data_IF_350198107955
#
_entry.id   IF_350198107955
#
_cell.length_a   1.000
_cell.length_b   1.000
_cell.length_c   1.000
_cell.angle_alpha   90.00
_cell.angle_beta   90.00
_cell.angle_gamma   90.00
#
_symmetry.space_group_name_H-M   'P 1'
#
loop_
_entity.id
_entity.type
_entity.pdbx_description
1 polymer ?
#
# COMPACT_ATOMS: atom_id res chain seq x y z
N UNK A 1 16.46 -13.61 17.97
CA UNK A 1 17.29 -13.15 17.31
C UNK A 1 16.71 -11.63 16.06
N UNK A 2 17.38 -10.73 16.62
CA UNK A 2 17.31 -9.85 15.94
C UNK A 2 17.68 -9.84 14.45
N UNK A 3 16.27 -8.99 13.69
CA UNK A 3 15.81 -8.92 12.51
C UNK A 3 16.02 -7.36 11.95
N UNK A 4 17.06 -6.98 11.13
CA UNK A 4 16.91 -5.64 10.59
C UNK A 4 16.57 -5.97 9.01
N UNK A 5 15.70 -4.13 8.60
CA UNK A 5 15.68 -3.81 7.11
C UNK A 5 16.89 -2.96 6.75
N UNK A 6 17.43 -3.38 5.81
CA UNK A 6 18.61 -2.38 5.17
C UNK A 6 17.79 -1.47 3.89
N UNK A 7 16.74 -0.56 3.70
CA UNK A 7 16.26 -0.19 2.63
C UNK A 7 17.50 0.58 1.79
N UNK A 8 17.52 0.26 0.76
CA UNK A 8 17.87 1.09 -0.08
C UNK A 8 17.63 2.08 -1.27
N UNK A 9 17.90 4.04 -0.98
CA UNK A 9 17.01 4.84 -1.05
C UNK A 9 18.26 5.81 -1.70
N UNK A 10 19.55 5.56 -2.07
CA UNK A 10 20.39 6.54 -1.90
C UNK A 10 20.49 6.68 -3.82
N UNK A 11 19.59 6.39 -4.43
CA UNK A 11 19.25 6.17 -6.01
C UNK A 11 18.95 7.29 -6.66
N UNK A 12 19.85 7.75 -7.53
CA UNK A 12 19.72 9.02 -8.19
C UNK A 12 18.44 9.41 -8.70
N UNK A 13 17.35 8.33 -9.08
CA UNK A 13 16.01 8.65 -10.00
C UNK A 13 16.21 9.27 -11.48
N UNK A 14 17.60 9.10 -12.05
CA UNK A 14 17.67 9.94 -13.06
C UNK A 14 16.79 9.61 -14.48
N UNK A 15 16.44 8.33 -14.33
CA UNK A 15 15.77 7.59 -15.37
C UNK A 15 14.90 7.74 -15.47
N UNK A 16 13.91 7.91 -14.35
CA UNK A 16 12.36 8.49 -14.00
C UNK A 16 11.90 10.08 -14.14
N UNK A 17 13.10 10.69 -14.95
CA UNK A 17 13.10 12.44 -14.91
C UNK A 17 12.25 13.60 -14.19
N UNK A 18 12.45 13.03 -13.16
CA UNK A 18 11.30 13.22 -12.00
C UNK A 18 12.05 14.63 -11.24
N UNK A 19 13.43 14.97 -11.50
CA UNK A 19 13.87 15.57 -10.66
C UNK A 19 14.75 15.37 -9.62
N UNK A 20 13.91 14.92 -8.79
CA UNK A 20 14.76 14.45 -7.28
C UNK A 20 14.44 12.74 -6.99
N UNK A 21 14.68 12.43 -5.99
CA UNK A 21 14.69 11.09 -5.96
C UNK A 21 13.53 10.33 -6.05
N UNK A 22 13.08 9.17 -7.01
CA UNK A 22 11.79 8.65 -6.85
C UNK A 22 11.46 7.89 -6.00
N UNK A 23 12.02 7.34 -4.94
CA UNK A 23 11.65 6.63 -3.98
C UNK A 23 10.79 7.89 -2.93
N UNK A 24 11.01 9.18 -2.94
CA UNK A 24 10.07 10.51 -2.48
C UNK A 24 8.81 10.73 -3.20
N UNK A 25 9.23 9.88 -4.61
CA UNK A 25 7.37 10.42 -5.00
C UNK A 25 6.18 9.42 -4.28
N UNK A 26 5.45 10.86 -4.63
CA UNK A 26 4.28 9.68 -4.34
C UNK A 26 3.31 8.70 -5.06
N UNK A 27 2.78 7.98 -4.54
CA UNK A 27 2.35 6.69 -5.07
C UNK A 27 1.29 6.09 -4.30
N UNK A 28 0.00 7.28 -5.25
CA UNK A 28 -1.21 6.73 -4.28
C UNK A 28 -1.42 7.61 -2.87
N UNK A 29 -0.95 9.07 -2.84
CA UNK A 29 -1.24 9.19 -1.77
C UNK A 29 -0.05 8.82 -0.89
N UNK A 30 1.15 8.14 -0.86
CA UNK A 30 1.67 7.97 -0.35
C UNK A 30 3.42 7.46 -0.40
N UNK A 31 4.37 8.65 -0.23
CA UNK A 31 5.53 8.35 -1.03
C UNK A 31 6.14 6.88 -0.94
N UNK A 32 6.72 6.86 -1.90
CA UNK A 32 7.18 5.19 -2.55
C UNK A 32 8.31 4.37 -1.25
N UNK A 33 9.18 5.15 -0.56
CA UNK A 33 9.86 4.87 0.67
C UNK A 33 8.75 4.79 1.87
N UNK A 34 7.55 5.47 1.85
CA UNK A 34 6.85 5.14 3.09
C UNK A 34 6.64 3.76 2.99
N UNK A 35 5.59 3.76 2.10
CA UNK A 35 4.87 2.12 1.17
C UNK A 35 5.79 1.39 1.83
N UNK A 36 7.16 0.85 0.90
CA UNK A 36 8.23 -0.10 1.67
C UNK A 36 8.35 -0.53 2.47
N UNK A 37 8.83 0.66 3.55
CA UNK A 37 8.74 0.85 5.14
C UNK A 37 7.77 0.12 5.55
N UNK A 38 6.64 0.33 5.85
CA UNK A 38 5.24 -0.18 6.55
C UNK A 38 5.38 -1.61 6.12
N UNK A 39 6.00 -2.05 5.16
CA UNK A 39 5.92 -3.80 4.80
C UNK A 39 6.63 -4.43 5.66
N UNK A 40 7.79 -3.86 6.09
CA UNK A 40 8.52 -4.20 6.79
C UNK A 40 8.55 -4.19 8.40
N UNK A 41 7.34 -3.30 9.06
CA UNK A 41 7.15 -2.57 10.28
C UNK A 41 7.00 -3.73 11.25
N UNK A 42 6.09 -4.79 11.09
CA UNK A 42 5.87 -5.92 11.76
C UNK A 42 6.91 -7.06 11.86
N UNK A 43 7.70 -7.10 11.24
CA UNK A 43 8.57 -8.24 10.53
C UNK A 43 9.82 -7.83 10.94
N UNK A 44 10.51 -7.10 11.30
CA UNK A 44 11.65 -6.36 11.73
C UNK A 44 11.94 -5.52 13.23
N UNK A 45 12.78 -5.61 13.76
CA UNK A 45 13.06 -5.16 14.93
C UNK A 45 13.72 -4.26 14.80
N UNK A 46 14.05 -3.46 13.62
CA UNK A 46 14.22 -1.86 13.15
C UNK A 46 14.67 -1.98 11.75
N UNK A 47 15.04 -0.48 11.45
CA UNK A 47 15.38 -0.17 10.15
C UNK A 47 16.55 0.57 9.59
N UNK A 48 17.86 0.11 8.90
CA UNK A 48 18.53 1.04 8.45
C UNK A 48 18.00 1.91 6.93
N UNK A 49 18.16 2.93 6.93
CA UNK A 49 17.79 3.70 5.55
C UNK A 49 18.91 4.55 4.99
N UNK A 50 19.48 3.76 3.90
CA UNK A 50 20.48 4.42 3.22
C UNK A 50 19.99 5.74 2.46
N UNK A 51 19.93 6.61 2.16
CA UNK A 51 19.55 7.72 1.49
C UNK A 51 21.03 8.79 0.78
N UNK A 52 20.66 9.83 -0.02
CA UNK A 52 21.56 10.74 -0.32
C UNK A 52 21.73 11.78 0.74
N UNK A 53 22.60 12.73 1.62
CA UNK A 53 22.66 13.57 2.12
C UNK A 53 21.52 14.38 1.71
N UNK A 54 21.54 14.54 0.43
CA UNK A 54 20.72 16.35 0.15
C UNK A 54 18.87 15.70 0.44
N UNK A 55 18.66 14.20 0.68
CA UNK A 55 17.29 13.82 0.90
C UNK A 55 17.12 13.20 2.34
N UNK A 56 18.26 12.92 3.32
CA UNK A 56 18.22 12.35 4.33
C UNK A 56 16.78 12.92 5.34
N UNK A 57 16.64 14.75 4.86
CA UNK A 57 15.76 15.74 6.11
C UNK A 57 14.44 15.22 5.40
N UNK A 58 14.43 14.71 4.64
CA UNK A 58 12.90 14.61 3.45
C UNK A 58 12.62 13.34 4.36
N UNK A 59 13.63 11.97 4.16
CA UNK A 59 13.98 10.76 4.49
C UNK A 59 13.25 10.35 6.19
N UNK A 60 13.92 11.12 7.29
CA UNK A 60 13.75 11.66 8.52
C UNK A 60 12.30 11.19 8.88
N UNK A 61 11.59 12.86 8.24
CA UNK A 61 10.69 13.03 8.39
C UNK A 61 9.63 12.17 8.38
N UNK A 62 9.89 11.22 7.25
CA UNK A 62 9.14 10.00 6.97
C UNK A 62 9.01 8.88 7.77
N UNK A 63 9.91 8.65 7.99
CA UNK A 63 11.03 7.41 9.10
C UNK A 63 11.39 7.77 10.60
N UNK A 64 11.32 8.66 11.20
CA UNK A 64 11.49 9.22 12.25
C UNK A 64 12.73 7.74 13.07
N UNK A 65 11.65 6.91 13.42
CA UNK A 65 12.63 5.95 14.36
C UNK A 65 13.25 4.85 13.89
N UNK A 66 13.57 5.48 12.09
CA UNK A 66 14.67 4.97 11.52
C UNK A 66 16.15 5.20 11.83
N UNK A 67 17.41 4.06 11.35
CA UNK A 67 18.77 5.07 11.59
C UNK A 67 18.71 4.89 9.73
N UNK A 68 19.75 6.50 9.79
CA UNK A 68 20.26 6.80 8.60
C UNK A 68 21.94 5.77 8.52
N UNK A 69 21.98 6.03 7.13
CA UNK A 69 23.47 5.44 6.91
C UNK A 69 23.46 7.08 5.17
N UNK A 70 24.48 7.04 4.71
CA UNK A 70 25.30 8.11 3.46
C UNK A 70 25.26 7.11 2.48
N UNK A 71 24.51 7.09 1.45
CA UNK A 71 24.89 6.03 0.09
C UNK A 71 26.49 6.62 -0.39
N UNK A 72 27.02 5.93 -0.59
CA UNK A 72 28.11 6.09 -1.93
C UNK A 72 28.00 6.12 -3.24
N UNK A 73 29.24 5.90 -3.59
CA UNK A 73 29.44 6.40 -5.26
C UNK A 73 28.98 4.71 -6.29
N UNK A 74 28.67 3.67 -5.48
CA UNK A 74 28.34 2.54 -6.06
C UNK A 74 27.13 2.10 -4.97
N UNK A 75 26.17 1.16 -5.17
CA UNK A 75 25.34 0.26 -4.72
C UNK A 75 25.60 -0.16 -3.96
N UNK A 76 27.24 -1.06 -4.10
CA UNK A 76 27.55 -1.99 -3.09
C UNK A 76 28.14 -1.06 -1.80
N UNK A 77 28.74 -0.20 -2.17
CA UNK A 77 29.67 0.67 -1.25
C UNK A 77 28.35 1.19 -0.32
N UNK A 78 27.51 1.34 -0.77
CA UNK A 78 26.19 2.16 0.17
C UNK A 78 25.41 1.26 0.96
N UNK A 79 25.45 -0.41 0.32
CA UNK A 79 25.06 -0.95 1.33
C UNK A 79 26.08 -1.53 2.82
N UNK A 80 27.58 -1.48 2.15
CA UNK A 80 28.46 -2.06 3.28
C UNK A 80 28.22 -0.56 4.51
N UNK A 81 27.73 0.82 3.78
CA UNK A 81 27.92 1.84 4.72
C UNK A 81 26.18 1.54 5.76
N UNK A 82 25.45 1.12 5.26
CA UNK A 82 24.60 0.73 5.81
C UNK A 82 24.38 -0.45 7.09
N UNK A 83 25.07 -1.13 6.41
CA UNK A 83 25.33 -2.47 7.48
C UNK A 83 26.34 -2.22 8.24
N UNK A 84 27.00 -1.06 8.42
CA UNK A 84 27.92 -0.24 9.42
C UNK A 84 26.91 0.00 10.47
N UNK A 85 25.53 0.76 9.95
CA UNK A 85 24.98 1.33 10.81
C UNK A 85 23.80 0.15 12.03
N UNK A 86 24.41 -0.70 11.00
CA UNK A 86 23.38 -1.98 12.25
C UNK A 86 23.43 -2.19 13.43
N UNK A 87 22.97 -2.63 14.62
CA UNK A 87 23.39 -2.37 15.72
C UNK A 87 24.30 -3.52 16.01
N UNK A 88 25.11 -4.04 16.70
CA UNK A 88 26.00 -5.12 16.60
C UNK A 88 24.85 -6.51 17.04
N UNK A 89 24.17 -6.61 17.56
CA UNK A 89 23.35 -7.49 17.71
C UNK A 89 22.21 -7.93 17.00
N UNK A 90 22.46 -7.58 15.41
CA UNK A 90 21.78 -8.09 14.46
C UNK A 90 22.20 -8.73 13.94
N UNK A 91 21.15 -9.86 13.90
CA UNK A 91 21.56 -11.78 13.31
C UNK A 91 21.24 -11.75 11.76
N UNK A 92 20.04 -11.24 11.59
CA UNK A 92 19.61 -10.73 10.09
C UNK A 92 19.64 -9.63 9.57
N UNK A 93 20.04 -9.51 8.21
CA UNK A 93 19.89 -8.47 7.41
C UNK A 93 19.11 -8.41 6.35
N UNK A 94 18.10 -7.97 5.97
CA UNK A 94 16.85 -7.66 4.72
C UNK A 94 17.48 -6.34 4.21
N UNK A 95 18.56 -6.83 2.64
CA UNK A 95 18.86 -5.71 2.14
C UNK A 95 17.56 -5.20 0.78
N UNK A 96 16.76 -4.32 0.77
CA UNK A 96 15.53 -3.75 0.07
C UNK A 96 16.01 -3.09 -0.56
N UNK A 97 15.45 -2.89 -2.18
CA UNK A 97 14.86 -1.36 -2.69
C UNK A 97 14.30 -0.69 -2.19
N UNK A 98 14.42 0.62 -1.90
CA UNK A 98 13.07 1.04 -1.10
C UNK A 98 12.33 1.67 -2.68
N UNK A 99 12.75 1.41 -4.24
CA UNK A 99 11.89 1.41 -5.22
C UNK A 99 11.27 0.21 -5.69
N UNK A 100 10.64 -0.68 -4.59
CA UNK A 100 9.96 -1.89 -4.70
C UNK A 100 8.82 -1.68 -3.70
N UNK A 101 7.85 -0.68 -3.67
CA UNK A 101 6.99 -0.11 -2.76
C UNK A 101 5.98 -1.34 -2.71
N UNK A 102 5.97 -2.34 -3.53
CA UNK A 102 4.92 -3.64 -3.16
C UNK A 102 5.40 -4.70 -2.45
N UNK A 103 6.23 -4.62 -2.18
CA UNK A 103 7.07 -5.67 -1.29
C UNK A 103 5.66 -6.60 -0.22
N UNK A 104 5.28 -7.62 -0.21
CA UNK A 104 4.71 -8.16 0.73
C UNK A 104 5.07 -8.71 1.93
N UNK A 105 4.28 -8.69 3.11
CA UNK A 105 4.81 -9.12 4.24
C UNK A 105 5.31 -10.61 4.61
N UNK A 106 4.31 -11.43 3.17
CA UNK A 106 4.68 -12.99 3.10
C UNK A 106 6.04 -13.20 2.55
N UNK A 107 6.52 -12.49 1.40
CA UNK A 107 7.77 -12.52 0.55
C UNK A 107 8.89 -12.09 2.23
N UNK A 108 8.71 -10.75 2.33
CA UNK A 108 9.77 -10.57 3.96
C UNK A 108 9.97 -11.83 4.37
N UNK A 109 8.72 -12.52 5.06
CA UNK A 109 8.69 -13.90 5.83
C UNK A 109 9.33 -14.81 5.68
N UNK A 110 9.20 -14.74 3.97
CA UNK A 110 9.83 -16.44 3.75
C UNK A 110 11.07 -15.57 3.47
N UNK A 111 11.87 -14.61 2.95
CA UNK A 111 13.46 -14.48 3.38
C UNK A 111 13.85 -14.63 4.45
N UNK A 112 13.24 -14.20 5.48
CA UNK A 112 13.33 -14.42 7.19
C UNK A 112 13.83 -16.15 7.53
N UNK A 113 12.47 -16.62 7.18
CA UNK A 113 12.43 -18.04 7.24
C UNK A 113 13.30 -19.02 6.33
N UNK A 114 13.94 -18.63 5.18
CA UNK A 114 14.81 -19.18 4.91
C UNK A 114 16.75 -19.06 5.34
N UNK A 115 16.64 -18.00 5.71
CA UNK A 115 17.95 -17.60 6.45
C UNK A 115 18.09 -18.41 7.41
N UNK A 116 17.56 -19.19 8.46
CA UNK A 116 17.22 -19.94 9.30
C UNK A 116 17.54 -20.81 8.80
N UNK A 117 16.79 -21.41 7.58
CA UNK A 117 17.23 -22.76 6.95
C UNK A 117 18.46 -23.05 6.43
N UNK A 118 19.01 -22.03 5.74
CA UNK A 118 19.57 -22.23 4.57
C UNK A 118 20.91 -21.05 4.93
N UNK A 119 21.08 -20.64 5.75
CA UNK A 119 21.82 -19.03 6.04
C UNK A 119 21.33 -17.90 5.10
N UNK A 120 20.83 -17.94 3.99
CA UNK A 120 20.54 -17.14 3.10
C UNK A 120 19.26 -17.08 2.70
N UNK A 121 18.26 -16.10 1.84
CA UNK A 121 16.93 -15.91 1.53
C UNK A 121 17.17 -14.76 0.82
N UNK A 122 16.91 -15.25 -0.66
CA UNK A 122 16.61 -14.24 -1.82
C UNK A 122 15.40 -13.95 -2.13
N UNK A 123 14.48 -13.20 -2.13
CA UNK A 123 12.98 -13.64 -3.34
C UNK A 123 13.47 -13.47 -4.57
N UNK A 124 12.61 -14.35 -5.50
CA UNK A 124 12.86 -14.15 -7.00
C UNK A 124 11.83 -15.20 -7.60
N UNK A 125 11.50 -14.74 -8.90
CA UNK A 125 10.19 -15.41 -9.31
C UNK A 125 10.70 -15.80 -11.04
N UNK A 126 9.95 -16.60 -10.99
CA UNK A 126 10.08 -17.46 -12.18
C UNK A 126 10.36 -16.37 -13.45
N UNK A 127 11.48 -16.61 -14.58
CA UNK A 127 11.53 -16.12 -15.73
C UNK A 127 10.33 -15.98 -16.83
N UNK A 128 9.59 -15.04 -16.81
CA UNK A 128 8.29 -15.32 -18.00
C UNK A 128 8.91 -15.51 -19.24
N UNK A 129 9.80 -14.85 -19.82
CA UNK A 129 10.06 -14.36 -21.46
C UNK A 129 11.39 -15.44 -21.80
N UNK A 130 11.87 -16.02 -22.82
CA UNK A 130 12.75 -16.28 -23.33
C UNK A 130 13.74 -15.67 -23.26
N UNK A 131 15.05 -15.95 -22.26
CA UNK A 131 16.43 -15.43 -22.61
C UNK A 131 17.17 -15.81 -23.77
N UNK A 132 18.16 -14.99 -24.06
CA UNK A 132 18.72 -14.55 -25.13
C UNK A 132 20.04 -14.57 -24.02
N UNK A 133 21.88 -15.45 -24.37
CA UNK A 133 22.52 -14.75 -23.90
C UNK A 133 23.13 -14.35 -25.73
N UNK A 134 23.25 -13.25 -25.50
CA UNK A 134 24.02 -12.59 -26.94
C UNK A 134 25.37 -11.93 -26.68
N UNK A 135 26.15 -12.50 -27.59
CA UNK A 135 27.45 -11.27 -28.46
C UNK A 135 27.12 -9.86 -28.36
N UNK A 136 28.49 -8.71 -28.49
CA UNK A 136 28.27 -7.65 -27.90
C UNK A 136 27.66 -7.21 -29.58
N UNK A 137 27.83 -7.92 -30.16
CA UNK A 137 26.96 -7.45 -31.84
C UNK A 137 25.72 -7.93 -31.72
N UNK A 138 24.69 -8.07 -31.14
CA UNK A 138 23.95 -9.40 -30.81
C UNK A 138 23.53 -10.26 -31.16
N UNK A 139 24.63 -11.37 -31.60
CA UNK A 139 24.26 -12.75 -32.49
C UNK A 139 23.86 -13.75 -30.99
N UNK A 140 22.89 -14.25 -30.90
CA UNK A 140 22.59 -15.32 -30.27
C UNK A 140 23.73 -15.99 -29.60
N UNK A 141 24.47 -16.37 -28.93
CA UNK A 141 25.19 -17.41 -28.36
C UNK A 141 24.37 -18.91 -27.79
N UNK A 142 23.84 -18.33 -26.80
CA UNK A 142 22.62 -19.52 -26.22
C UNK A 142 21.54 -19.20 -25.72
N UNK A 143 20.44 -19.80 -25.79
CA UNK A 143 19.55 -19.85 -25.32
C UNK A 143 19.03 -20.73 -23.68
N UNK A 144 19.37 -20.26 -22.59
CA UNK A 144 19.15 -21.48 -21.92
C UNK A 144 18.05 -21.69 -21.30
N UNK A 145 17.78 -22.51 -20.88
CA UNK A 145 16.62 -23.25 -20.28
C UNK A 145 15.83 -22.71 -19.31
N UNK A 146 14.52 -22.37 -19.55
CA UNK A 146 13.70 -21.21 -18.99
C UNK A 146 14.06 -21.57 -17.45
N UNK A 147 13.43 -22.98 -17.40
CA UNK A 147 13.17 -23.76 -16.37
C UNK A 147 14.07 -23.89 -15.24
N UNK A 148 15.43 -23.24 -15.58
CA UNK A 148 16.69 -23.02 -14.72
C UNK A 148 16.51 -21.71 -14.23
N UNK A 149 15.74 -20.64 -14.84
CA UNK A 149 16.49 -19.37 -14.41
C UNK A 149 15.35 -18.94 -13.52
N UNK A 150 15.53 -17.40 -12.52
CA UNK A 150 15.05 -16.85 -11.98
C UNK A 150 15.47 -15.56 -11.60
N UNK A 151 14.36 -14.51 -11.88
CA UNK A 151 15.00 -13.32 -11.98
C UNK A 151 14.52 -12.93 -10.58
N UNK A 152 16.06 -12.70 -9.82
CA UNK A 152 16.14 -12.09 -8.53
C UNK A 152 15.66 -11.13 -8.39
N UNK A 153 14.79 -10.60 -6.61
CA UNK A 153 14.01 -9.59 -6.21
C UNK A 153 14.78 -9.26 -5.11
N UNK A 154 14.09 -8.34 -4.34
CA UNK A 154 15.00 -7.90 -2.82
C UNK A 154 13.55 -7.93 -2.15
N UNK A 155 12.99 -8.21 -0.99
CA UNK A 155 14.55 -8.41 -0.09
C UNK A 155 15.83 -9.29 -0.66
N UNK A 156 16.73 -9.26 -0.01
CA UNK A 156 17.75 -10.37 -0.25
C UNK A 156 18.06 -10.33 1.27
N UNK A 157 18.15 -11.58 2.26
CA UNK A 157 18.35 -11.73 3.68
C UNK A 157 19.70 -12.40 3.75
N UNK A 158 20.21 -12.12 4.91
CA UNK A 158 21.90 -12.72 4.77
C UNK A 158 22.10 -12.52 6.48
N UNK A 159 22.72 -12.95 7.44
CA UNK A 159 24.12 -12.93 8.45
C UNK A 159 24.77 -11.49 7.96
N UNK A 160 24.37 -10.35 8.69
CA UNK A 160 25.56 -9.26 8.31
C UNK A 160 26.57 -9.39 8.30
N UNK A 161 27.18 -10.08 9.50
CA UNK A 161 28.77 -10.19 9.30
C UNK A 161 29.42 -10.78 8.18
N UNK A 162 28.90 -11.83 7.50
CA UNK A 162 29.38 -12.61 6.35
C UNK A 162 28.88 -11.69 4.92
N UNK A 163 27.95 -10.84 4.78
CA UNK A 163 27.75 -9.72 3.73
C UNK A 163 28.53 -8.95 4.30
N UNK A 164 28.76 -8.49 4.98
CA UNK A 164 29.84 -6.90 5.23
C UNK A 164 31.55 -7.70 4.32
N UNK A 165 31.30 -9.08 4.85
CA UNK A 165 32.70 -9.10 4.77
C UNK A 165 32.74 -9.96 3.28
N UNK A 166 31.87 -10.39 2.61
CA UNK A 166 31.79 -10.77 1.20
C UNK A 166 32.37 -9.74 0.60
N UNK A 167 31.57 -8.20 0.88
CA UNK A 167 31.07 -6.86 0.13
C UNK A 167 32.78 -6.71 0.19
N UNK A 168 33.36 -6.38 1.58
CA UNK A 168 34.92 -6.18 1.66
C UNK A 168 35.53 -6.17 1.03
N UNK A 169 35.43 -7.98 0.93
CA UNK A 169 36.54 -8.64 0.17
C UNK A 169 36.65 -8.37 -1.49
N UNK A 170 35.03 -7.78 -2.22
CA UNK A 170 35.23 -7.52 -3.49
C UNK A 170 35.39 -6.57 -3.80
N UNK A 171 35.59 -5.43 -2.96
CA UNK A 171 36.09 -4.03 -2.88
C UNK A 171 37.49 -3.99 -2.88
N UNK A 172 38.40 -4.90 -1.92
CA UNK A 172 39.37 -4.96 -1.98
C UNK A 172 39.92 -5.18 -3.26
N UNK A 173 39.79 -6.22 -4.09
CA UNK A 173 39.84 -6.66 -5.64
C UNK A 173 39.34 -5.83 -6.77
N UNK A 174 38.38 -4.66 -6.13
CA UNK A 174 38.35 -4.05 -7.09
C UNK A 174 36.74 -4.56 -7.94
N UNK A 175 36.24 -5.40 -7.17
CA UNK A 175 34.76 -6.14 -8.29
C UNK A 175 33.89 -5.74 -7.91
N UNK A 176 32.92 -5.36 -8.99
CA UNK A 176 31.43 -5.21 -8.39
C UNK A 176 30.19 -6.16 -8.51
N UNK A 177 29.75 -6.63 -7.33
CA UNK A 177 28.65 -7.39 -7.49
C UNK A 177 27.63 -7.30 -8.18
N UNK A 178 26.60 -7.42 -8.84
CA UNK A 178 25.73 -6.84 -9.70
C UNK A 178 24.44 -6.91 -8.16
N UNK A 179 24.08 -7.71 -7.00
CA UNK A 179 23.29 -7.56 -6.34
C UNK A 179 24.01 -8.00 -5.03
N UNK A 180 23.96 -8.25 -4.14
CA UNK A 180 24.09 -8.79 -2.53
C UNK A 180 24.03 -10.05 -2.42
N UNK A 181 23.26 -11.06 -3.58
CA UNK A 181 22.95 -12.29 -4.10
C UNK A 181 24.44 -12.81 -4.32
N UNK A 182 25.04 -11.85 -5.30
CA UNK A 182 26.13 -12.24 -6.38
C UNK A 182 27.57 -11.89 -5.38
N UNK A 183 27.44 -11.22 -4.24
CA UNK A 183 28.31 -10.88 -3.64
C UNK A 183 29.19 -11.81 -2.79
N UNK A 184 27.76 -12.71 -2.16
CA UNK A 184 27.91 -13.84 -1.19
C UNK A 184 28.36 -14.85 -2.04
N UNK A 185 27.90 -15.15 -3.25
CA UNK A 185 28.24 -16.17 -4.19
C UNK A 185 29.54 -16.22 -4.33
N UNK A 186 30.05 -15.50 -4.67
CA UNK A 186 31.52 -15.08 -4.96
C UNK A 186 32.54 -15.12 -3.92
N UNK A 187 32.05 -14.81 -2.89
CA UNK A 187 32.44 -15.29 -1.56
C UNK A 187 32.54 -16.61 -0.93
N UNK A 188 31.89 -17.58 -1.85
CA UNK A 188 31.51 -19.69 -1.63
C UNK A 188 30.78 -19.65 -0.74
N UNK A 189 29.98 -18.50 -0.40
CA UNK A 189 28.32 -19.34 0.28
C UNK A 189 27.46 -19.19 -0.66
N UNK A 190 26.67 -20.62 -0.26
CA UNK A 190 25.75 -20.62 -0.87
C UNK A 190 24.04 -19.65 -0.76
N UNK A 191 23.24 -19.71 -1.92
CA UNK A 191 22.82 -18.57 -2.31
C UNK A 191 21.18 -19.20 -2.17
N UNK A 192 20.37 -19.18 -1.35
CA UNK A 192 18.83 -19.88 -1.61
C UNK A 192 17.95 -18.55 -1.99
N UNK A 193 17.57 -19.20 -3.09
CA UNK A 193 16.39 -18.68 -3.32
C UNK A 193 14.90 -18.98 -3.46
N UNK A 194 14.34 -17.92 -2.88
CA UNK A 194 12.59 -18.17 -1.99
C UNK A 194 11.76 -17.45 -3.41
N UNK A 195 10.29 -18.02 -3.25
CA UNK A 195 9.54 -17.17 -3.77
C UNK A 195 9.16 -16.01 -3.58
N UNK A 196 9.31 -15.29 -3.86
CA UNK A 196 9.30 -13.98 -4.56
C UNK A 196 7.34 -13.55 -4.79
N UNK A 197 7.05 -12.15 -5.20
CA UNK A 197 5.89 -11.84 -6.12
C UNK A 197 5.94 -11.12 -7.18
N UNK A 198 5.39 -11.34 -8.51
CA UNK A 198 5.37 -10.18 -9.92
C UNK A 198 4.79 -9.32 -9.56
N UNK A 199 4.03 -9.12 -8.13
CA UNK A 199 3.99 -7.60 -7.80
C UNK A 199 4.57 -6.80 -7.39
N UNK A 200 5.76 -7.24 -6.75
CA UNK A 200 7.35 -6.76 -5.96
C UNK A 200 7.48 -6.36 -7.60
N UNK A 201 7.66 -5.84 -8.02
CA UNK A 201 7.96 -4.82 -9.38
C UNK A 201 9.13 -3.56 -8.80
N UNK A 202 10.04 -3.31 -9.37
CA UNK A 202 11.05 -2.19 -8.92
C UNK A 202 10.51 -0.63 -10.05
N UNK A 203 10.72 -0.24 -9.20
CA UNK A 203 10.13 1.14 -9.97
C UNK A 203 11.54 1.89 -10.72
N UNK A 204 11.14 1.51 -12.24
CA UNK A 204 12.71 2.19 -12.73
C UNK A 204 12.23 3.17 -13.89
N UNK A 205 11.03 3.25 -14.37
CA UNK A 205 10.37 4.21 -15.47
C UNK A 205 9.55 4.96 -14.88
N UNK A 206 9.05 5.45 -15.61
CA UNK A 206 7.23 6.36 -15.18
C UNK A 206 6.35 4.93 -15.89
N UNK A 207 6.59 4.34 -16.79
CA UNK A 207 5.49 3.29 -16.71
C UNK A 207 5.70 1.83 -15.62
N UNK A 208 6.18 1.68 -15.23
CA UNK A 208 6.65 1.43 -13.63
C UNK A 208 5.76 1.86 -12.23
N UNK A 209 5.80 3.41 -12.65
CA UNK A 209 4.93 4.00 -11.56
C UNK A 209 3.75 4.11 -11.98
N UNK A 210 3.25 4.43 -13.31
CA UNK A 210 1.72 4.04 -13.45
C UNK A 210 1.16 2.58 -12.98
N UNK A 211 1.80 1.62 -13.27
CA UNK A 211 1.67 0.04 -13.00
C UNK A 211 1.52 -0.35 -11.73
N UNK A 212 2.21 0.27 -10.88
CA UNK A 212 2.79 -0.01 -9.44
C UNK A 212 1.52 1.11 -8.81
N UNK A 213 1.10 2.03 -9.47
CA UNK A 213 -0.33 2.69 -9.00
C UNK A 213 -1.63 2.31 -9.05
N UNK A 214 -1.95 1.26 -10.76
CA UNK A 214 -3.29 0.71 -10.56
C UNK A 214 -2.90 -0.71 -9.26
N UNK A 215 -1.25 -1.26 -9.33
CA UNK A 215 -1.67 -2.18 -8.27
C UNK A 215 -1.69 -1.93 -7.04
N UNK A 216 -1.47 -0.70 -6.62
CA UNK A 216 -1.86 -0.11 -5.07
C UNK A 216 -2.96 0.01 -4.76
N UNK A 217 -3.71 0.78 -5.99
CA UNK A 217 -4.87 1.15 -5.82
C UNK A 217 -5.90 0.18 -5.93
N UNK A 218 -5.68 -1.38 -6.07
CA UNK A 218 -6.15 -2.55 -5.85
C UNK A 218 -6.24 -3.07 -4.03
N UNK A 219 -5.15 -3.06 -3.84
CA UNK A 219 -4.78 -3.48 -2.19
C UNK A 219 -5.36 -2.10 -1.46
N UNK A 220 -5.77 -1.09 -1.81
CA UNK A 220 -6.48 0.33 -0.84
C UNK A 220 -8.31 0.51 -1.35
N UNK A 221 -8.29 -0.23 -2.08
CA UNK A 221 -9.59 -0.34 -2.43
C UNK A 221 -10.59 -1.57 -2.72
N UNK A 222 -10.75 -2.44 -1.44
CA UNK A 222 -11.60 -3.58 -2.08
C UNK A 222 -13.00 -2.36 -1.71
N UNK A 223 -13.99 -2.64 -2.88
CA UNK A 223 -14.89 -1.56 -3.26
C UNK A 223 -15.65 -2.57 -2.05
N UNK A 224 -16.85 -1.90 -1.36
CA UNK A 224 -17.54 -2.36 -0.44
C UNK A 224 -18.99 -1.89 -0.87
N UNK A 225 -19.80 -3.05 -0.52
CA UNK A 225 -21.45 -2.72 -1.25
C UNK A 225 -22.22 -2.58 -0.28
N UNK A 226 -23.09 -1.66 0.05
CA UNK A 226 -23.63 -1.71 0.83
C UNK A 226 -25.16 -1.82 0.19
N UNK A 227 -26.15 -2.35 1.16
CA UNK A 227 -28.13 -2.32 0.49
C UNK A 227 -28.45 -1.98 1.87
N UNK A 228 -29.52 -0.96 1.95
CA UNK A 228 -30.39 -0.31 3.11
C UNK A 228 -31.79 -0.28 2.26
N UNK A 229 -32.24 -0.30 3.55
CA UNK A 229 -33.89 -0.59 3.02
C UNK A 229 -34.77 -0.13 4.06
N UNK A 230 -35.80 0.53 3.79
CA UNK A 230 -36.81 1.71 5.52
C UNK A 230 -38.12 1.61 4.41
N UNK A 231 -38.92 1.82 5.50
CA UNK A 231 -40.35 1.44 4.85
C UNK A 231 -41.17 2.79 5.83
N UNK A 232 -41.84 3.77 5.74
CA UNK A 232 -42.26 4.78 6.85
C UNK A 232 -44.03 4.68 6.27
N UNK A 233 -44.58 4.60 7.08
CA UNK A 233 -46.18 4.80 6.96
C UNK A 233 -46.83 6.19 6.84
N UNK A 234 -47.34 6.66 5.46
CA UNK A 234 -47.92 7.43 5.54
C UNK A 234 -49.09 8.27 6.96
N UNK A 235 -48.71 9.17 7.17
CA UNK A 235 -49.76 9.85 8.13
C UNK A 235 -50.25 11.28 7.72
N UNK A 236 -51.54 12.16 8.28
CA UNK A 236 -51.79 13.09 8.26
C UNK A 236 -51.06 13.95 9.27
N UNK A 237 -51.22 15.22 8.81
CA UNK A 237 -50.35 16.03 10.38
C UNK A 237 -49.16 16.44 10.20
N UNK A 238 -48.34 15.70 8.92
CA UNK A 238 -46.59 15.83 8.75
C UNK A 238 -46.12 16.07 7.59
N UNK A 239 -45.37 17.13 7.36
CA UNK A 239 -44.91 17.57 6.25
C UNK A 239 -44.10 15.56 5.73
N UNK A 240 -44.15 15.83 4.30
CA UNK A 240 -43.53 14.80 3.33
C UNK A 240 -42.16 15.39 3.05
N UNK A 241 -41.33 14.51 3.46
CA UNK A 241 -39.60 14.95 3.23
C UNK A 241 -39.41 13.96 2.45
N UNK A 242 -38.53 13.88 1.38
CA UNK A 242 -37.57 12.94 0.91
C UNK A 242 -36.65 13.46 0.36
N UNK A 243 -35.29 12.62 0.79
CA UNK A 243 -33.92 13.34 -0.23
C UNK A 243 -33.85 14.42 0.28
N UNK A 244 -34.06 15.01 1.40
CA UNK A 244 -33.98 16.53 2.07
C UNK A 244 -35.33 17.38 1.64
N UNK A 245 -35.93 17.15 0.98
CA UNK A 245 -36.68 17.73 0.32
C UNK A 245 -38.06 17.93 0.85
N UNK A 246 -38.51 18.99 0.85
CA UNK A 246 -40.37 18.95 1.47
C UNK A 246 -41.17 19.25 0.32
N UNK A 247 -42.11 17.67 0.47
CA UNK A 247 -42.98 17.91 -0.72
C UNK A 247 -44.24 18.30 -0.42
N UNK A 248 -44.92 18.91 -1.24
CA UNK A 248 -46.10 19.55 -0.98
C UNK A 248 -47.26 17.99 -1.16
N UNK A 249 -47.86 17.65 0.28
CA UNK A 249 -49.16 16.45 0.00
C UNK A 249 -49.43 16.70 1.21
N UNK A 250 -50.70 16.23 1.03
CA UNK A 250 -51.31 16.00 2.17
C UNK A 250 -50.86 15.21 3.93
N UNK A 251 -50.43 13.80 3.26
CA UNK A 251 -49.77 13.44 4.29
C UNK A 251 -48.20 13.20 3.90
N UNK A 252 -47.47 13.32 5.21
CA UNK A 252 -46.26 12.77 5.35
C UNK A 252 -45.73 11.72 5.88
N UNK A 253 -44.44 11.30 6.22
CA UNK A 253 -43.84 9.77 6.83
C UNK A 253 -44.10 9.22 8.14
N UNK A 254 -44.49 8.50 9.04
CA UNK A 254 -43.96 8.76 10.45
C UNK A 254 -43.21 8.00 10.79
N UNK A 255 -42.47 8.93 11.94
CA UNK A 255 -41.48 8.49 12.00
C UNK A 255 -40.33 9.36 13.03
N UNK A 256 -39.33 9.29 13.96
CA UNK A 256 -38.90 10.00 15.26
C UNK A 256 -38.34 11.47 14.67
N UNK A 257 -37.90 11.42 13.45
CA UNK A 257 -37.02 12.36 13.21
C UNK A 257 -37.88 13.10 12.14
N UNK A 258 -37.54 13.97 10.94
CA UNK A 258 -38.24 14.39 9.63
C UNK A 258 -38.91 12.87 8.89
N UNK A 259 -38.49 11.85 9.37
CA UNK A 259 -38.77 10.25 8.72
C UNK A 259 -38.90 10.28 6.86
N UNK A 260 -37.32 11.27 6.35
CA UNK A 260 -36.97 10.45 5.33
C UNK A 260 -36.58 9.03 5.00
N UNK A 261 -37.04 8.56 4.67
CA UNK A 261 -37.02 7.03 4.78
C UNK A 261 -35.95 7.15 3.28
N UNK A 262 -35.76 7.64 2.39
CA UNK A 262 -35.08 7.98 1.01
C UNK A 262 -33.04 7.90 1.94
N UNK A 263 -32.93 9.04 3.01
CA UNK A 263 -31.87 9.01 3.58
C UNK A 263 -31.37 8.11 4.46
N UNK A 264 -32.59 7.28 5.31
CA UNK A 264 -32.70 6.43 6.33
C UNK A 264 -32.00 5.30 5.59
N UNK A 265 -32.19 4.95 4.75
CA UNK A 265 -31.92 3.31 3.86
C UNK A 265 -31.09 4.21 3.15
N UNK A 266 -29.80 5.13 2.80
CA UNK A 266 -28.86 5.70 2.52
C UNK A 266 -27.92 5.31 3.56
N UNK A 267 -28.22 5.68 4.63
CA UNK A 267 -27.31 5.86 5.85
C UNK A 267 -27.17 4.25 6.67
N UNK A 268 -28.10 3.63 6.38
CA UNK A 268 -28.38 2.02 6.22
C UNK A 268 -27.18 1.57 5.37
N UNK A 269 -27.01 1.77 3.99
CA UNK A 269 -26.58 1.08 3.28
C UNK A 269 -24.74 1.30 3.21
N UNK A 270 -24.68 2.91 3.60
CA UNK A 270 -23.21 3.21 3.96
C UNK A 270 -22.46 2.71 5.16
N UNK A 271 -23.55 2.88 6.25
CA UNK A 271 -23.20 1.94 7.43
C UNK A 271 -22.76 0.35 7.25
N UNK A 272 -23.42 -0.11 6.52
CA UNK A 272 -23.64 -1.40 6.37
C UNK A 272 -22.34 -1.60 5.32
N UNK A 273 -22.20 -1.13 4.68
CA UNK A 273 -21.04 -1.45 3.30
C UNK A 273 -19.81 -1.17 4.50
N UNK A 274 -19.01 -0.07 5.23
CA UNK A 274 -18.60 -0.17 6.11
C UNK A 274 -18.43 -1.12 7.43
N UNK A 275 -19.41 -1.81 7.66
CA UNK A 275 -19.39 -2.46 8.65
C UNK A 275 -19.65 -1.63 9.87
N UNK A 276 -19.93 -0.51 10.17
CA UNK A 276 -20.53 0.17 11.00
C UNK A 276 -21.54 0.23 12.24
N UNK A 277 -22.77 -0.60 11.51
CA UNK A 277 -23.86 -1.20 12.43
C UNK A 277 -24.87 -0.60 11.48
N UNK A 278 -26.10 0.21 12.00
CA UNK A 278 -27.27 0.70 11.45
C UNK A 278 -27.40 1.68 12.20
N UNK A 279 -28.32 2.98 11.42
CA UNK A 279 -29.14 3.71 11.95
C UNK A 279 -29.57 4.02 13.40
N UNK A 280 -30.35 3.21 13.82
CA UNK A 280 -30.82 2.85 14.55
C UNK A 280 -30.33 2.38 16.32
N UNK A 281 -28.93 1.80 16.17
CA UNK A 281 -27.91 1.80 16.74
C UNK A 281 -27.20 3.13 17.06
N UNK A 282 -27.26 4.26 15.84
CA UNK A 282 -26.32 5.11 15.90
C UNK A 282 -26.91 6.33 16.58
N UNK A 283 -28.50 6.15 15.78
CA UNK A 283 -29.24 7.53 16.22
C UNK A 283 -30.59 7.28 16.89
N UNK A 284 -30.77 6.32 18.18
CA UNK A 284 -31.91 5.50 18.72
C UNK A 284 -33.01 6.58 18.99
N UNK A 285 -34.04 6.25 18.82
CA UNK A 285 -35.30 6.67 18.72
C UNK A 285 -35.89 7.03 20.61
N UNK A 286 -35.13 6.21 21.33
CA UNK A 286 -34.87 6.40 22.99
C UNK A 286 -34.60 7.92 23.49
N UNK A 287 -33.28 8.14 22.28
CA UNK A 287 -32.91 10.07 22.67
C UNK A 287 -33.58 11.01 22.62
N UNK A 288 -34.31 12.03 22.69
CA UNK A 288 -35.43 13.49 22.44
C UNK A 288 -34.24 14.30 21.61
N UNK A 289 -32.94 13.72 21.85
CA UNK A 289 -32.16 15.26 21.29
C UNK A 289 -32.14 14.83 19.09
N UNK A 290 -33.16 13.80 19.32
CA UNK A 290 -33.07 12.92 17.50
C UNK A 290 -34.76 13.48 17.14
N UNK A 291 -35.39 13.83 18.14
CA UNK A 291 -36.77 13.87 17.37
C UNK A 291 -37.12 15.28 16.57
N UNK A 292 -37.49 15.04 15.86
CA UNK A 292 -37.91 16.11 14.98
C UNK A 292 -36.76 16.43 13.89
N UNK A 293 -35.32 15.53 14.26
CA UNK A 293 -34.04 16.35 13.71
C UNK A 293 -34.04 15.87 12.06
N UNK A 294 -33.25 16.77 11.64
CA UNK A 294 -33.40 16.69 9.72
C UNK A 294 -32.27 15.84 9.34
N UNK A 295 -32.84 14.35 8.72
CA UNK A 295 -31.64 13.47 7.83
C UNK A 295 -30.92 13.80 7.53
N UNK A 296 -30.88 14.69 6.38
CA UNK A 296 -29.66 15.55 6.23
C UNK A 296 -28.77 15.93 7.20
N UNK A 297 -29.00 16.23 8.33
CA UNK A 297 -27.73 16.29 9.28
C UNK A 297 -27.30 15.22 10.33
N UNK A 298 -28.14 14.50 10.19
CA UNK A 298 -27.74 12.62 10.70
C UNK A 298 -26.71 11.85 9.60
N UNK A 299 -27.15 12.07 8.15
CA UNK A 299 -26.09 11.50 6.93
C UNK A 299 -24.93 12.47 6.92
N UNK A 300 -24.61 13.59 7.50
CA UNK A 300 -23.66 14.46 7.27
C UNK A 300 -22.73 13.85 8.28
N UNK A 301 -23.02 13.75 9.46
CA UNK A 301 -22.52 12.86 10.72
C UNK A 301 -22.52 11.56 9.96
N UNK A 302 -22.70 10.44 9.26
CA UNK A 302 -22.41 9.27 9.08
C UNK A 302 -21.28 9.50 7.81
N UNK A 303 -21.52 10.85 7.15
CA UNK A 303 -20.51 10.95 5.89
C UNK A 303 -19.02 11.50 6.60
N UNK A 304 -18.98 12.17 7.22
CA UNK A 304 -17.68 12.55 8.36
C UNK A 304 -17.46 11.53 9.30
N UNK A 305 -18.11 10.48 9.39
CA UNK A 305 -17.38 9.27 9.89
C UNK A 305 -17.08 7.97 9.25
N UNK A 306 -17.36 7.91 8.00
CA UNK A 306 -16.91 7.41 7.14
C UNK A 306 -15.38 7.76 6.56
N UNK A 307 -15.41 8.82 6.43
CA UNK A 307 -14.10 9.77 5.92
C UNK A 307 -13.18 9.44 7.10
N UNK A 308 -13.05 9.95 8.04
CA UNK A 308 -12.78 9.72 9.57
C UNK A 308 -12.49 8.47 9.18
N UNK A 309 -12.78 7.08 8.84
CA UNK A 309 -12.54 5.95 8.87
C UNK A 309 -11.77 5.24 7.64
N UNK A 310 -11.42 6.50 6.66
CA UNK A 310 -10.99 6.30 5.23
C UNK A 310 -11.67 5.87 4.17
N UNK A 311 -12.74 5.55 4.20
CA UNK A 311 -13.57 5.63 3.26
C UNK A 311 -14.41 6.93 2.33
N UNK A 312 -14.81 6.40 1.25
CA UNK A 312 -15.25 7.10 0.06
C UNK A 312 -16.41 6.79 -0.83
N UNK A 313 -17.07 7.65 -0.83
CA UNK A 313 -18.65 6.99 -1.54
C UNK A 313 -18.44 7.32 -2.75
N UNK A 314 -18.32 5.93 -3.48
CA UNK A 314 -18.03 5.82 -4.93
C UNK A 314 -19.32 6.26 -6.05
N UNK A 315 -20.64 5.82 -5.33
CA UNK A 315 -21.63 5.57 -6.26
C UNK A 315 -22.88 5.30 -5.15
N UNK A 316 -24.24 5.89 -5.64
CA UNK A 316 -25.30 5.68 -4.79
C UNK A 316 -26.07 5.50 -5.54
N UNK A 317 -27.33 4.55 -5.73
CA UNK A 317 -28.92 4.59 -5.99
C UNK A 317 -29.66 3.90 -5.53
N UNK A 318 -30.75 5.00 -5.19
CA UNK A 318 -31.64 5.01 -4.44
C UNK A 318 -33.22 4.62 -5.33
N UNK A 319 -33.92 4.20 -5.13
CA UNK A 319 -35.32 3.43 -5.31
C UNK A 319 -36.51 4.08 -4.24
N UNK A 320 -36.96 5.30 -4.84
CA UNK A 320 -38.57 5.45 -3.69
C UNK A 320 -39.40 4.85 -4.43
N UNK A 321 -40.29 4.27 -3.77
CA UNK A 321 -42.03 3.88 -3.83
C UNK A 321 -42.27 4.32 -3.01
N UNK A 322 -43.60 5.09 -3.74
CA UNK A 322 -44.32 5.86 -2.76
C UNK A 322 -45.75 6.35 -3.64
N UNK A 323 -46.73 5.90 -3.06
CA UNK A 323 -48.43 6.27 -3.68
C UNK A 323 -48.58 7.61 -3.44
N UNK A 324 -47.87 8.61 -4.06
CA UNK A 324 -47.76 10.18 -4.14
C UNK A 324 -48.11 10.14 -6.11
N UNK A 325 -48.49 11.27 -6.38
CA UNK A 325 -49.28 11.41 -7.83
C UNK A 325 -47.65 11.89 -8.09
N UNK A 326 -47.19 11.31 -9.60
CA UNK A 326 -45.76 12.47 -10.04
C UNK A 326 -45.94 13.64 -10.42
N UNK A 327 -45.34 14.29 -9.76
CA UNK A 327 -44.83 15.92 -10.15
C UNK A 327 -43.57 15.17 -10.67
N UNK A 328 -43.32 16.00 -11.68
CA UNK A 328 -41.60 15.70 -12.09
C UNK A 328 -40.43 16.45 -10.63
N UNK A 329 -40.20 15.53 -10.39
CA UNK A 329 -39.14 16.18 -9.28
C UNK A 329 -37.99 16.27 -10.54
N UNK A 330 -37.18 17.39 -10.76
CA UNK A 330 -36.16 17.15 -11.22
C UNK A 330 -35.06 17.50 -10.49
N UNK A 331 -34.30 16.19 -10.03
CA UNK A 331 -32.69 16.87 -9.35
C UNK A 331 -31.85 17.09 -9.85
N UNK A 332 -31.61 18.15 -9.27
CA UNK A 332 -30.48 19.01 -9.58
C UNK A 332 -29.33 18.00 -9.27
N UNK A 333 -28.57 17.64 -10.64
CA UNK A 333 -27.29 17.67 -10.67
C UNK A 333 -26.27 18.59 -10.08
N UNK A 334 -25.76 18.44 -8.91
CA UNK A 334 -24.35 19.07 -8.49
C UNK A 334 -23.65 18.22 -8.56
#
# INVERSE_FOLDING_TARGET
MSVWALLMAAGSGERMGLGRNKVLADLCGKPVLLRSAEAFETAVDGMVVVVQPRDEAEARALLPAARFAHGSATRQQSVLAGLRALPEDADVVLVHDAARPLVSREVIRRCIAAVRAHGSGVASVPVKDTIKRCAPDGTVLETPPRAALRAAQTPQAFHPAQLRRAIEALEAQGVQATDDAAAMEAAGHPVFLGEGDPRNLKLTTPEDMTMAAALAGQEEGSMRVGHGYDAHRLTEGRALVLCGVEIPHEKGLLGHSDADVALHALMDALLGAASMGDIGRRFPDSQEQYRGISSVTLLETVAAELAQAGYTVENVDVTILAPVSYTHLRANET
#
